data_IF_048061399463
#
_entry.id   IF_048061399463
#
_cell.length_a   1.000
_cell.length_b   1.000
_cell.length_c   1.000
_cell.angle_alpha   90.00
_cell.angle_beta   90.00
_cell.angle_gamma   90.00
#
_symmetry.space_group_name_H-M   'P 1'
#
loop_
_entity.id
_entity.type
_entity.pdbx_description
1 polymer ?
#
# COMPACT_ATOMS: atom_id res chain seq x y z
N UNK A 1 -19.34 4.65 -1.78
CA UNK A 1 -19.99 4.20 -0.10
C UNK A 1 -18.76 4.20 0.70
N UNK A 2 -18.50 4.44 1.24
CA UNK A 2 -17.14 3.80 2.08
C UNK A 2 -18.03 3.04 3.28
N UNK A 3 -18.03 2.01 3.47
CA UNK A 3 -18.35 0.55 4.48
C UNK A 3 -17.31 0.74 5.59
N UNK A 4 -17.16 1.14 6.51
CA UNK A 4 -16.25 1.25 7.67
C UNK A 4 -17.15 1.07 9.63
N UNK A 5 -16.08 0.27 10.04
CA UNK A 5 -16.67 0.18 11.65
C UNK A 5 -16.06 -0.60 12.00
N UNK A 6 -16.90 -1.37 13.04
CA UNK A 6 -15.78 -2.45 13.96
C UNK A 6 -16.95 -4.18 14.02
N UNK A 7 -15.70 -4.71 13.92
CA UNK A 7 -17.03 -6.01 14.03
C UNK A 7 -16.18 -6.79 14.88
N UNK A 8 -16.53 -8.25 15.46
CA UNK A 8 -16.55 -8.63 16.68
C UNK A 8 -16.17 -10.38 16.12
N UNK A 9 -14.87 -11.44 16.68
CA UNK A 9 -14.62 -12.48 16.54
C UNK A 9 -14.64 -13.18 17.81
N UNK A 10 -15.31 -14.23 17.59
CA UNK A 10 -15.18 -15.24 18.82
C UNK A 10 -14.00 -16.14 19.14
N UNK A 11 -13.33 -15.88 20.10
CA UNK A 11 -11.69 -15.86 20.52
C UNK A 11 -11.79 -16.96 20.98
N UNK A 12 -12.39 -17.56 22.41
CA UNK A 12 -12.59 -18.64 22.95
C UNK A 12 -13.74 -18.68 24.06
N UNK A 13 -14.63 -19.64 24.12
CA UNK A 13 -15.27 -20.01 25.31
C UNK A 13 -14.82 -21.21 26.48
N UNK A 14 -15.07 -20.53 27.71
CA UNK A 14 -14.36 -21.53 28.62
C UNK A 14 -15.05 -21.33 29.60
N UNK A 15 -15.69 -23.17 30.16
CA UNK A 15 -16.71 -23.24 31.49
C UNK A 15 -16.00 -22.54 32.77
N UNK A 16 -16.84 -21.68 33.37
CA UNK A 16 -16.31 -21.03 34.95
C UNK A 16 -16.98 -21.30 36.18
N UNK A 17 -15.98 -21.64 37.06
CA UNK A 17 -16.61 -21.48 38.74
C UNK A 17 -17.81 -20.06 38.82
N UNK A 18 -18.93 -20.55 39.36
CA UNK A 18 -19.47 -19.33 40.21
C UNK A 18 -21.13 -19.51 39.89
N UNK A 19 -21.73 -19.03 40.98
CA UNK A 19 -23.45 -19.33 40.89
C UNK A 19 -24.13 -18.37 40.02
N UNK A 20 -25.01 -18.41 39.29
CA UNK A 20 -25.88 -17.90 38.28
C UNK A 20 -26.68 -17.00 39.18
N UNK A 21 -26.71 -15.56 38.59
CA UNK A 21 -27.69 -14.60 39.72
C UNK A 21 -29.24 -15.05 39.70
N UNK A 22 -29.23 -15.15 38.71
CA UNK A 22 -30.69 -14.81 37.97
C UNK A 22 -31.28 -16.41 38.28
N UNK A 23 -30.59 -17.47 38.33
CA UNK A 23 -31.15 -18.74 38.88
C UNK A 23 -30.61 -19.60 39.98
N UNK A 24 -29.91 -18.74 40.52
CA UNK A 24 -28.66 -19.98 41.91
C UNK A 24 -28.23 -21.11 41.17
N UNK A 25 -28.32 -21.42 40.02
CA UNK A 25 -27.10 -22.75 39.57
C UNK A 25 -25.89 -22.55 39.64
N UNK A 26 -25.42 -23.70 40.45
CA UNK A 26 -23.88 -23.63 40.68
C UNK A 26 -23.08 -24.03 39.71
N UNK A 27 -23.70 -24.89 38.35
CA UNK A 27 -23.03 -25.39 37.60
C UNK A 27 -23.62 -25.17 36.16
N UNK A 28 -22.75 -24.85 35.13
CA UNK A 28 -23.21 -24.21 33.65
C UNK A 28 -22.81 -22.91 33.16
N UNK A 29 -21.67 -22.54 34.04
CA UNK A 29 -21.65 -20.79 33.84
C UNK A 29 -20.30 -21.06 32.66
N UNK A 30 -20.48 -20.14 31.54
CA UNK A 30 -19.92 -20.28 30.39
C UNK A 30 -19.07 -18.71 30.26
N UNK A 31 -17.93 -18.42 30.09
CA UNK A 31 -16.89 -17.37 29.10
C UNK A 31 -16.76 -17.12 28.05
N UNK A 32 -17.26 -16.06 27.73
CA UNK A 32 -16.68 -16.11 26.39
C UNK A 32 -16.40 -15.16 25.80
N UNK A 33 -15.01 -15.17 25.28
CA UNK A 33 -14.30 -13.86 24.83
C UNK A 33 -14.32 -13.47 23.20
N UNK A 34 -14.43 -12.60 23.31
CA UNK A 34 -14.45 -11.67 21.70
C UNK A 34 -13.56 -10.52 21.10
N UNK A 35 -12.62 -10.75 20.73
CA UNK A 35 -12.13 -9.75 20.24
C UNK A 35 -12.47 -8.98 18.80
N UNK A 36 -12.07 -7.43 19.10
CA UNK A 36 -12.88 -6.46 18.30
C UNK A 36 -11.92 -6.07 17.30
N UNK A 37 -12.25 -5.91 16.40
CA UNK A 37 -11.43 -5.16 15.19
C UNK A 37 -12.03 -4.52 14.05
N UNK A 38 -10.91 -3.01 13.57
CA UNK A 38 -11.56 -2.34 12.77
C UNK A 38 -11.42 -2.73 11.56
N UNK A 39 -12.91 -2.53 10.63
CA UNK A 39 -12.66 -2.89 9.14
C UNK A 39 -12.94 -1.70 8.18
N UNK A 40 -12.39 -1.86 6.89
CA UNK A 40 -13.11 -1.04 5.98
C UNK A 40 -13.11 -1.58 4.74
N UNK A 41 -14.16 -1.93 4.56
CA UNK A 41 -14.84 -2.83 2.89
C UNK A 41 -14.94 -4.30 3.50
N UNK A 42 -14.92 -4.94 4.71
CA UNK A 42 -14.83 -6.24 5.07
C UNK A 42 -13.62 -6.22 5.19
N UNK A 43 -12.49 -5.52 5.24
CA UNK A 43 -11.25 -5.93 5.44
C UNK A 43 -10.88 -5.73 7.24
N UNK A 44 -10.14 -6.56 7.75
CA UNK A 44 -9.97 -5.93 9.02
C UNK A 44 -8.95 -5.26 8.85
N UNK A 45 -8.57 -4.11 9.29
CA UNK A 45 -7.70 -3.40 9.62
C UNK A 45 -6.40 -3.54 10.73
N UNK A 46 -7.17 -3.67 11.97
CA UNK A 46 -6.42 -3.99 13.34
C UNK A 46 -7.41 -4.46 14.16
N UNK A 47 -6.45 -5.08 15.44
CA UNK A 47 -7.39 -5.10 16.55
C UNK A 47 -7.52 -4.21 17.76
N UNK A 48 -8.74 -3.37 17.81
CA UNK A 48 -9.07 -2.45 18.65
C UNK A 48 -9.03 -3.05 20.36
N UNK A 49 -9.30 -4.33 20.05
CA UNK A 49 -9.27 -4.63 21.76
C UNK A 49 -10.24 -5.70 22.01
N UNK A 50 -10.46 -6.42 23.42
CA UNK A 50 -11.20 -7.56 23.56
C UNK A 50 -12.49 -7.15 24.57
N UNK A 51 -13.53 -7.67 24.31
CA UNK A 51 -14.78 -7.95 25.08
C UNK A 51 -15.38 -8.83 25.28
N UNK A 52 -16.48 -9.56 26.22
CA UNK A 52 -16.80 -10.83 26.58
C UNK A 52 -17.55 -10.74 26.95
N UNK A 53 -18.47 -12.14 27.58
CA UNK A 53 -19.89 -12.02 28.15
C UNK A 53 -19.61 -13.73 29.14
N UNK A 54 -20.55 -13.44 30.36
CA UNK A 54 -21.07 -14.81 31.05
C UNK A 54 -22.33 -15.33 29.96
N UNK A 55 -22.28 -16.77 30.04
CA UNK A 55 -23.44 -16.82 30.04
C UNK A 55 -23.81 -17.91 30.57
N UNK A 56 -24.82 -18.47 31.31
CA UNK A 56 -25.60 -19.43 32.56
C UNK A 56 -26.29 -20.68 31.12
N UNK A 57 -25.63 -21.55 31.06
CA UNK A 57 -26.37 -22.72 30.84
C UNK A 57 -27.59 -22.91 31.16
N UNK A 58 -27.97 -22.78 32.17
CA UNK A 58 -29.38 -23.11 32.61
C UNK A 58 -30.27 -21.79 32.05
N UNK A 59 -30.11 -21.09 32.72
CA UNK A 59 -31.51 -19.86 32.62
C UNK A 59 -30.97 -18.88 31.26
N UNK A 60 -29.89 -18.94 30.57
CA UNK A 60 -29.39 -18.63 29.53
C UNK A 60 -29.25 -17.14 29.76
N UNK A 61 -29.25 -16.66 31.13
CA UNK A 61 -28.63 -15.09 31.22
C UNK A 61 -27.61 -15.08 30.93
N UNK A 62 -27.34 -13.32 30.31
CA UNK A 62 -26.12 -13.25 29.64
C UNK A 62 -25.54 -12.20 30.34
N UNK A 63 -24.14 -11.96 31.08
CA UNK A 63 -23.65 -10.59 31.92
C UNK A 63 -22.73 -10.00 30.70
N UNK A 64 -22.37 -8.47 30.94
CA UNK A 64 -21.29 -7.96 30.49
C UNK A 64 -20.56 -8.15 31.16
N UNK A 65 -19.17 -7.66 31.14
CA UNK A 65 -18.12 -7.40 31.93
C UNK A 65 -18.29 -6.03 33.08
N UNK A 66 -19.12 -5.38 32.57
CA UNK A 66 -19.24 -4.38 33.58
C UNK A 66 -20.49 -4.54 34.56
N UNK A 67 -21.40 -5.84 34.34
CA UNK A 67 -22.61 -6.34 35.43
C UNK A 67 -22.43 -7.49 35.79
N UNK A 68 -20.82 -8.02 35.59
CA UNK A 68 -20.08 -9.47 36.77
C UNK A 68 -20.02 -8.74 38.14
N UNK A 69 -20.15 -9.81 39.01
CA UNK A 69 -19.34 -9.82 40.21
C UNK A 69 -18.00 -10.02 40.39
N UNK A 70 -17.54 -9.15 41.08
CA UNK A 70 -15.88 -9.05 41.54
C UNK A 70 -15.06 -10.37 41.05
N UNK A 71 -15.68 -11.05 41.33
CA UNK A 71 -14.57 -12.49 41.32
C UNK A 71 -14.85 -13.11 39.90
N UNK A 72 -16.45 -13.13 39.01
CA UNK A 72 -16.45 -13.45 37.88
C UNK A 72 -15.55 -12.40 36.51
N UNK A 73 -15.25 -11.46 36.94
CA UNK A 73 -14.55 -10.18 36.56
C UNK A 73 -13.16 -10.54 36.61
N UNK A 74 -12.47 -10.80 37.28
CA UNK A 74 -11.49 -10.98 37.78
C UNK A 74 -11.08 -12.46 36.37
N UNK A 75 -11.91 -13.12 37.05
CA UNK A 75 -11.48 -14.64 36.16
C UNK A 75 -11.51 -14.07 34.18
N UNK A 76 -12.46 -13.13 33.89
CA UNK A 76 -12.62 -12.52 32.69
C UNK A 76 -11.61 -11.81 32.71
N UNK A 77 -10.79 -10.92 33.39
CA UNK A 77 -9.53 -10.56 32.78
C UNK A 77 -8.50 -11.45 32.74
N UNK A 78 -8.64 -12.14 33.24
CA UNK A 78 -7.19 -13.56 33.20
C UNK A 78 -7.60 -13.73 32.05
N UNK A 79 -8.67 -14.62 31.26
CA UNK A 79 -9.17 -15.26 30.53
C UNK A 79 -8.63 -14.51 29.06
N UNK A 80 -9.16 -13.08 29.41
CA UNK A 80 -8.74 -11.97 28.39
C UNK A 80 -7.59 -11.92 28.00
N UNK A 81 -6.30 -11.81 29.28
CA UNK A 81 -4.96 -11.67 29.02
C UNK A 81 -4.02 -12.73 28.55
N UNK A 82 -4.70 -14.16 28.56
CA UNK A 82 -4.50 -15.26 28.17
C UNK A 82 -4.70 -15.53 26.21
N UNK A 83 -6.01 -14.92 26.17
CA UNK A 83 -6.58 -15.08 24.64
C UNK A 83 -5.62 -14.28 24.01
N UNK A 84 -5.24 -14.86 22.67
CA UNK A 84 -4.42 -13.90 22.14
C UNK A 84 -5.38 -13.18 20.79
N UNK A 85 -5.25 -11.95 20.34
CA UNK A 85 -5.94 -11.63 19.03
C UNK A 85 -5.38 -12.62 18.01
N UNK A 86 -6.55 -12.87 16.74
CA UNK A 86 -6.05 -13.67 16.15
C UNK A 86 -5.06 -12.96 14.67
N UNK A 87 -4.35 -13.72 13.97
CA UNK A 87 -3.75 -12.74 13.24
C UNK A 87 -4.49 -12.21 12.05
N UNK A 88 -5.49 -12.76 11.78
CA UNK A 88 -6.39 -11.98 10.42
C UNK A 88 -6.67 -10.83 10.60
N UNK A 89 -6.96 -10.04 12.08
CA UNK A 89 -6.78 -9.12 12.42
C UNK A 89 -5.91 -7.86 11.99
N UNK A 90 -4.94 -8.07 11.95
CA UNK A 90 -4.05 -7.60 10.98
C UNK A 90 -3.55 -7.68 9.64
N UNK A 91 -4.57 -7.71 8.88
CA UNK A 91 -4.56 -7.89 7.19
C UNK A 91 -4.39 -6.72 6.83
N UNK A 92 -5.05 -5.42 7.29
CA UNK A 92 -4.78 -4.16 6.43
C UNK A 92 -3.14 -3.89 6.60
N UNK A 93 -2.90 -4.07 7.78
CA UNK A 93 -1.24 -4.01 8.33
C UNK A 93 -0.54 -4.60 7.40
N UNK A 94 -0.30 -5.61 7.42
CA UNK A 94 0.18 -6.67 6.45
C UNK A 94 0.41 -5.81 4.58
N UNK A 95 -0.80 -5.63 4.37
CA UNK A 95 -1.11 -5.25 3.10
C UNK A 95 -0.60 -3.90 3.31
N UNK A 96 -0.90 -2.82 3.68
CA UNK A 96 -0.12 -1.39 3.90
C UNK A 96 1.33 -1.42 3.99
N UNK A 97 2.10 -2.70 4.84
CA UNK A 97 3.37 -2.28 4.98
C UNK A 97 3.74 -3.29 3.68
N UNK A 98 3.20 -4.40 2.90
CA UNK A 98 3.63 -4.88 1.25
C UNK A 98 3.39 -3.90 0.41
N UNK A 99 2.53 -2.99 0.39
CA UNK A 99 2.70 -1.66 -0.24
C UNK A 99 3.61 -0.62 -0.11
N UNK A 100 3.93 -0.69 1.07
CA UNK A 100 5.09 0.37 1.15
C UNK A 100 6.34 -0.41 0.47
N UNK A 101 6.62 -1.70 0.89
CA UNK A 101 7.84 -2.31 0.49
C UNK A 101 7.61 -2.36 -1.08
N UNK A 102 6.41 -2.52 -1.91
CA UNK A 102 6.79 -2.63 -2.92
C UNK A 102 6.79 -1.21 -3.83
N UNK A 103 6.63 -0.32 -3.14
CA UNK A 103 6.72 1.10 -3.69
C UNK A 103 8.06 1.34 -3.59
N UNK A 104 8.77 1.26 -2.53
CA UNK A 104 10.25 1.46 -2.34
C UNK A 104 11.32 0.61 -3.54
N UNK A 105 10.98 -0.32 -3.67
CA UNK A 105 11.47 -1.48 -4.71
C UNK A 105 11.14 -0.85 -6.04
N UNK A 106 9.87 -0.85 -6.61
CA UNK A 106 9.90 0.12 -7.85
C UNK A 106 10.43 0.97 -8.08
N UNK A 107 10.54 2.36 -6.94
CA UNK A 107 11.22 3.52 -7.41
C UNK A 107 12.80 3.26 -7.17
N UNK A 108 13.01 1.95 -6.32
CA UNK A 108 14.39 2.03 -6.38
C UNK A 108 15.13 0.99 -8.17
N UNK A 109 14.27 0.26 -8.66
CA UNK A 109 14.18 -0.45 -9.60
C UNK A 109 14.45 1.02 -11.06
N UNK A 110 13.81 1.43 -10.94
CA UNK A 110 13.34 3.11 -11.71
C UNK A 110 14.28 3.84 -11.98
N UNK A 111 14.96 4.15 -10.52
CA UNK A 111 16.36 5.01 -10.47
C UNK A 111 17.09 4.26 -10.84
N UNK A 112 17.82 3.18 -10.88
CA UNK A 112 18.37 2.25 -11.59
C UNK A 112 18.21 2.17 -12.83
N UNK A 113 17.28 1.70 -13.73
CA UNK A 113 16.89 1.83 -15.10
C UNK A 113 17.29 3.25 -15.65
N UNK A 114 16.67 4.34 -15.10
CA UNK A 114 16.50 5.46 -15.79
C UNK A 114 18.22 6.72 -15.87
N UNK A 115 19.06 5.79 -14.53
CA UNK A 115 20.59 5.54 -14.83
C UNK A 115 21.57 5.04 -15.82
N UNK A 116 21.52 3.57 -15.81
CA UNK A 116 21.62 3.01 -17.29
C UNK A 116 21.09 3.17 -18.53
N UNK A 117 20.30 3.96 -18.70
CA UNK A 117 19.75 4.35 -20.11
C UNK A 117 20.19 5.59 -19.97
N UNK A 118 20.43 6.34 -19.49
CA UNK A 118 21.14 7.89 -19.54
C UNK A 118 22.90 7.48 -19.69
N UNK A 119 23.22 6.33 -19.42
CA UNK A 119 24.51 6.43 -19.28
C UNK A 119 25.09 5.44 -20.61
N UNK A 120 24.28 4.52 -21.04
CA UNK A 120 24.09 4.20 -22.07
C UNK A 120 22.74 4.53 -23.13
N UNK A 121 23.09 5.65 -23.90
CA UNK A 121 21.37 6.04 -24.57
C UNK A 121 21.84 5.30 -25.96
N UNK A 122 20.74 4.94 -25.91
CA UNK A 122 20.19 4.10 -27.52
C UNK A 122 19.08 5.19 -28.41
N UNK A 123 19.58 5.09 -29.41
CA UNK A 123 18.51 5.40 -30.61
C UNK A 123 16.77 4.74 -30.54
N UNK A 124 15.92 5.99 -30.38
CA UNK A 124 14.52 5.92 -30.15
C UNK A 124 14.15 5.35 -28.76
N UNK A 125 15.41 5.69 -27.59
CA UNK A 125 14.73 6.33 -26.31
C UNK A 125 13.65 7.18 -25.98
N UNK A 126 13.12 7.77 -25.01
CA UNK A 126 12.15 7.97 -24.73
C UNK A 126 12.52 9.40 -23.11
N UNK A 127 12.53 9.98 -23.11
CA UNK A 127 12.94 11.21 -22.29
C UNK A 127 11.55 12.01 -21.79
N UNK A 128 11.35 11.48 -20.38
CA UNK A 128 10.57 12.86 -20.00
C UNK A 128 10.90 13.66 -19.04
N UNK A 129 10.61 15.27 -19.96
CA UNK A 129 11.31 16.08 -19.20
C UNK A 129 10.73 16.85 -18.36
N UNK A 130 11.26 17.67 -17.21
CA UNK A 130 10.24 18.18 -16.63
C UNK A 130 10.51 19.91 -17.35
N UNK A 131 9.66 20.88 -17.70
CA UNK A 131 9.65 22.35 -18.39
C UNK A 131 9.73 23.08 -16.57
N UNK A 132 10.75 24.35 -17.23
CA UNK A 132 10.53 25.31 -15.91
C UNK A 132 9.36 25.87 -15.50
N UNK A 133 8.30 25.44 -16.40
CA UNK A 133 6.86 25.71 -15.85
C UNK A 133 6.01 24.74 -15.02
N UNK A 134 6.85 23.76 -14.61
CA UNK A 134 6.22 22.46 -14.03
C UNK A 134 5.40 21.52 -14.85
N UNK A 135 5.70 21.92 -15.96
CA UNK A 135 4.54 21.20 -17.55
C UNK A 135 5.65 19.68 -17.62
N UNK A 136 5.42 18.91 -18.43
CA UNK A 136 6.42 17.66 -18.93
C UNK A 136 5.91 17.64 -20.62
N UNK A 137 7.21 17.43 -20.82
CA UNK A 137 7.21 17.07 -22.29
C UNK A 137 7.96 15.75 -22.71
N UNK A 138 8.26 15.68 -24.00
CA UNK A 138 8.64 14.47 -24.34
C UNK A 138 9.76 14.42 -25.59
N UNK A 139 10.94 13.71 -24.95
CA UNK A 139 11.96 14.15 -25.77
C UNK A 139 12.50 13.22 -26.24
N UNK A 140 12.93 12.33 -27.60
CA UNK A 140 13.40 11.40 -28.25
C UNK A 140 14.64 11.13 -28.48
N UNK A 141 15.51 10.07 -28.33
CA UNK A 141 16.83 10.24 -29.08
C UNK A 141 16.64 9.53 -30.47
N UNK A 142 17.47 10.58 -31.40
CA UNK A 142 17.47 10.17 -32.95
C UNK A 142 18.23 9.68 -33.19
N UNK A 143 19.89 9.99 -32.25
CA UNK A 143 21.09 9.07 -33.30
C UNK A 143 21.85 9.68 -31.83
N UNK A 144 22.80 8.56 -31.54
CA UNK A 144 24.11 8.83 -30.51
C UNK A 144 25.56 8.55 -30.68
N UNK A 145 25.91 9.66 -31.35
CA UNK A 145 27.49 9.67 -31.97
C UNK A 145 28.61 9.91 -31.19
N UNK A 146 28.99 8.95 -30.20
CA UNK A 146 30.19 8.71 -29.34
C UNK A 146 29.46 9.57 -28.22
N UNK A 147 30.06 10.66 -27.73
CA UNK A 147 29.41 11.63 -26.50
C UNK A 147 27.79 12.02 -26.55
N UNK A 148 27.64 13.08 -28.49
CA UNK A 148 26.84 13.13 -28.78
C UNK A 148 25.76 12.69 -28.44
N UNK A 149 24.66 12.94 -28.24
CA UNK A 149 22.99 12.63 -28.46
C UNK A 149 22.10 13.44 -28.98
N UNK A 150 21.92 13.13 -29.55
CA UNK A 150 20.71 14.44 -30.90
C UNK A 150 19.53 13.65 -30.36
N UNK A 151 19.06 14.57 -30.07
CA UNK A 151 16.96 14.60 -29.19
C UNK A 151 16.45 15.36 -29.96
N UNK A 152 15.12 15.13 -30.80
CA UNK A 152 14.37 15.25 -31.12
C UNK A 152 13.06 15.79 -29.64
N UNK A 153 13.05 17.44 -29.47
CA UNK A 153 12.20 17.91 -28.88
C UNK A 153 10.60 17.99 -28.60
N UNK A 154 9.68 17.73 -28.34
CA UNK A 154 8.45 17.89 -28.16
C UNK A 154 7.82 19.12 -28.11
N UNK A 155 7.19 19.38 -29.19
CA UNK A 155 6.63 21.35 -29.81
C UNK A 155 5.14 21.30 -28.33
N UNK A 156 4.85 20.20 -27.49
CA UNK A 156 3.86 20.35 -26.58
C UNK A 156 3.97 20.00 -25.27
N UNK A 157 3.58 20.04 -24.41
CA UNK A 157 3.90 20.01 -23.31
C UNK A 157 2.28 19.62 -21.94
N UNK A 158 2.66 18.84 -21.56
CA UNK A 158 0.94 18.23 -21.14
C UNK A 158 1.65 18.71 -18.88
N UNK A 159 0.47 18.72 -18.85
CA UNK A 159 0.54 19.26 -17.06
C UNK A 159 1.17 17.49 -16.12
N UNK A 160 0.18 16.67 -17.01
CA UNK A 160 0.69 15.54 -16.12
C UNK A 160 1.39 14.44 -16.34
N UNK A 161 2.25 13.93 -15.80
CA UNK A 161 3.61 12.74 -16.03
C UNK A 161 2.88 12.04 -16.14
N UNK A 162 2.32 11.12 -15.74
CA UNK A 162 1.71 9.99 -16.36
C UNK A 162 1.14 9.52 -17.78
N UNK A 163 1.23 11.13 -18.27
CA UNK A 163 0.24 10.84 -19.64
C UNK A 163 0.99 11.58 -20.57
N UNK A 164 2.53 11.88 -20.68
CA UNK A 164 3.40 12.57 -21.27
C UNK A 164 3.63 11.43 -22.81
N UNK A 165 3.45 10.21 -22.52
CA UNK A 165 3.81 9.17 -23.35
C UNK A 165 2.20 9.99 -24.73
N UNK A 166 1.68 9.97 -24.20
CA UNK A 166 0.26 10.83 -25.45
C UNK A 166 0.75 11.49 -25.93
N UNK A 167 2.59 12.48 -26.00
CA UNK A 167 3.03 13.08 -27.07
C UNK A 167 3.65 12.42 -27.87
N UNK A 168 3.90 11.29 -27.76
CA UNK A 168 4.82 10.51 -28.91
C UNK A 168 4.04 10.04 -30.10
N UNK A 169 4.28 11.54 -30.59
CA UNK A 169 3.45 11.23 -32.00
C UNK A 169 4.60 12.23 -32.99
N UNK A 170 4.90 11.50 -34.28
CA UNK A 170 6.28 12.15 -35.27
C UNK A 170 6.21 13.65 -35.44
N UNK A 171 4.44 14.01 -35.66
CA UNK A 171 3.82 15.06 -36.00
C UNK A 171 4.42 16.56 -34.81
N UNK A 172 4.12 15.96 -33.81
CA UNK A 172 4.96 16.31 -32.24
C UNK A 172 6.41 16.50 -32.32
N UNK A 173 7.15 16.10 -32.87
CA UNK A 173 8.36 16.30 -32.35
C UNK A 173 8.91 17.88 -33.37
N UNK A 174 10.03 18.78 -32.86
CA UNK A 174 10.58 19.63 -33.36
C UNK A 174 11.53 19.28 -34.53
N UNK A 175 11.55 19.80 -35.97
CA UNK A 175 12.60 19.25 -36.80
C UNK A 175 14.00 19.03 -36.37
N UNK A 176 14.39 20.05 -36.14
CA UNK A 176 15.55 20.76 -35.65
C UNK A 176 15.94 19.76 -34.31
N UNK A 177 17.28 18.91 -34.51
CA UNK A 177 17.57 18.23 -33.52
C UNK A 177 18.16 18.78 -32.60
N UNK A 178 18.30 18.44 -30.87
CA UNK A 178 19.08 19.75 -30.32
C UNK A 178 20.23 18.78 -30.08
N UNK A 179 21.75 18.53 -29.68
CA UNK A 179 22.47 17.99 -29.59
C UNK A 179 23.16 18.38 -28.04
N UNK A 180 23.08 16.93 -27.38
CA UNK A 180 23.68 17.03 -25.95
C UNK A 180 24.63 16.19 -25.38
N UNK A 181 25.46 16.10 -24.57
CA UNK A 181 26.18 15.01 -24.00
C UNK A 181 25.54 14.03 -23.21
N UNK A 182 26.53 13.01 -22.75
CA UNK A 182 25.68 11.91 -22.07
C UNK A 182 26.55 12.80 -20.51
N UNK A 183 26.91 13.46 -20.63
CA UNK A 183 27.10 14.02 -19.17
C UNK A 183 26.03 15.34 -18.84
N UNK A 184 25.78 16.11 -20.03
CA UNK A 184 24.53 17.25 -19.76
C UNK A 184 23.39 16.12 -19.27
N UNK A 185 22.60 15.02 -19.92
CA UNK A 185 22.01 13.96 -20.21
C UNK A 185 21.81 13.72 -18.46
N UNK A 186 22.80 13.53 -17.42
CA UNK A 186 23.54 13.15 -16.31
C UNK A 186 23.30 13.64 -15.08
N UNK A 187 23.65 15.31 -15.65
CA UNK A 187 23.53 16.29 -14.77
C UNK A 187 21.87 17.16 -14.95
N UNK A 188 20.75 16.86 -15.78
CA UNK A 188 19.59 16.95 -15.97
C UNK A 188 18.54 15.56 -15.37
N UNK A 189 19.00 14.83 -15.29
CA UNK A 189 18.79 13.78 -14.31
C UNK A 189 18.68 13.69 -12.57
N UNK A 190 19.58 14.08 -12.34
CA UNK A 190 19.96 14.56 -11.16
C UNK A 190 19.82 15.66 -10.80
N UNK A 191 19.51 16.78 -11.46
CA UNK A 191 18.73 17.98 -11.48
C UNK A 191 16.96 17.68 -11.27
N UNK A 192 16.51 16.42 -11.40
CA UNK A 192 14.80 16.26 -11.68
C UNK A 192 14.48 16.93 -12.80
N UNK A 193 15.33 17.60 -13.82
CA UNK A 193 15.03 17.82 -14.97
C UNK A 193 14.19 16.55 -16.41
N UNK A 194 15.48 15.70 -16.28
CA UNK A 194 14.69 14.33 -16.58
C UNK A 194 14.58 13.32 -15.34
N UNK A 195 12.23 13.28 -15.76
CA UNK A 195 11.72 12.69 -14.70
C UNK A 195 11.83 11.31 -14.80
N UNK A 196 12.07 10.41 -15.77
CA UNK A 196 12.12 9.00 -16.41
C UNK A 196 12.50 8.88 -17.34
N UNK A 197 12.90 7.72 -17.73
CA UNK A 197 13.04 7.02 -19.19
C UNK A 197 13.17 6.27 -20.08
N UNK A 198 12.15 5.75 -20.62
CA UNK A 198 11.53 4.94 -21.57
C UNK A 198 12.57 4.41 -22.47
N UNK A 199 12.85 3.21 -22.47
CA UNK A 199 13.36 2.36 -23.97
C UNK A 199 12.26 1.29 -24.54
N UNK A 200 11.22 1.50 -25.41
CA UNK A 200 10.49 0.48 -26.00
C UNK A 200 10.87 -0.48 -26.52
N UNK A 201 12.10 -0.44 -26.66
CA UNK A 201 12.38 -1.81 -27.22
C UNK A 201 12.75 -3.09 -25.51
N UNK A 202 12.92 -2.08 -24.59
CA UNK A 202 13.06 -2.90 -23.53
C UNK A 202 11.92 -3.46 -22.77
N UNK A 203 11.05 -2.66 -22.69
CA UNK A 203 9.77 -2.79 -22.39
C UNK A 203 8.92 -4.42 -23.06
N UNK A 204 9.13 -4.48 -24.28
CA UNK A 204 8.57 -5.47 -25.36
C UNK A 204 9.33 -7.36 -24.35
N UNK A 205 10.26 -6.72 -24.04
CA UNK A 205 11.31 -8.42 -23.48
C UNK A 205 10.08 -8.65 -21.78
N UNK A 206 9.98 -7.51 -21.10
CA UNK A 206 8.95 -7.71 -20.18
C UNK A 206 7.37 -8.06 -20.07
N UNK A 207 7.12 -7.93 -21.21
CA UNK A 207 5.60 -8.17 -21.38
C UNK A 207 5.44 -9.86 -22.25
N UNK A 208 6.31 -10.74 -22.29
CA UNK A 208 6.80 -11.74 -22.44
C UNK A 208 6.46 -12.76 -21.23
#
# INVERSE_FOLDING_TARGET
MIIYGYRSSHLLTEPVAGNCLACSATSGLRMSVFGRYAHVYWIPLFPIGKVGASECGHCRQVLQPKEMEPGLRQVFQELKRRTRAPWWHFTGVLLAVAALGWILLANSNNQRANHSFITTPHKGDLYHIRTSNGHYSLWKVQEVAGNAVKLLANNYEIDNETKVQELNRPENYAPDPLELTRYDLSIMLEKDEIVDVERPEASLLVKK
#
